data_IF_565023133806
#
_entry.id   IF_565023133806
#
_cell.length_a   1.000
_cell.length_b   1.000
_cell.length_c   1.000
_cell.angle_alpha   90.00
_cell.angle_beta   90.00
_cell.angle_gamma   90.00
#
_symmetry.space_group_name_H-M   'P 1'
#
loop_
_entity.id
_entity.type
_entity.pdbx_description
1 polymer ?
#
# COMPACT_ATOMS: atom_id res chain seq x y z
N UNK A 1 -3.79 -13.55 36.09
CA UNK A 1 -3.46 -13.38 34.49
C UNK A 1 -4.03 -13.01 33.95
N UNK A 2 -4.72 -12.47 34.07
CA UNK A 2 -5.77 -11.33 33.07
C UNK A 2 -4.66 -10.16 33.30
N UNK A 3 -3.83 -9.89 34.33
CA UNK A 3 -3.59 -8.65 34.62
C UNK A 3 -1.88 -8.79 33.91
N UNK A 4 -1.51 -9.93 33.90
CA UNK A 4 -0.32 -10.31 33.01
C UNK A 4 -0.22 -10.25 31.13
N UNK A 5 -1.40 -10.90 30.59
CA UNK A 5 -1.39 -10.34 29.56
C UNK A 5 -1.66 -9.30 29.03
N UNK A 6 -2.52 -8.37 29.64
CA UNK A 6 -2.31 -7.06 29.66
C UNK A 6 -1.42 -6.01 29.60
N UNK A 7 -0.74 -6.05 30.34
CA UNK A 7 0.47 -5.87 30.78
C UNK A 7 1.84 -5.96 29.19
N UNK A 8 1.71 -7.53 29.50
CA UNK A 8 2.29 -7.95 27.97
C UNK A 8 1.93 -7.17 26.11
N UNK A 9 0.77 -6.83 26.18
CA UNK A 9 0.06 -5.87 25.20
C UNK A 9 0.35 -4.70 25.40
N UNK A 10 0.34 -3.81 26.70
CA UNK A 10 0.54 -2.40 26.92
C UNK A 10 2.37 -2.31 26.22
N UNK A 11 2.95 -3.32 26.91
CA UNK A 11 4.52 -3.24 25.85
C UNK A 11 4.93 -3.60 24.66
N UNK A 12 3.85 -4.01 24.13
CA UNK A 12 4.61 -4.52 22.65
C UNK A 12 3.63 -3.67 21.81
N UNK A 13 2.71 -2.81 22.57
CA UNK A 13 1.82 -1.29 22.02
C UNK A 13 2.89 -0.54 22.12
N UNK A 14 3.59 -0.50 23.31
CA UNK A 14 4.39 0.97 23.48
C UNK A 14 5.92 0.79 22.76
N UNK A 15 6.08 -0.37 22.65
CA UNK A 15 7.53 -0.16 21.79
C UNK A 15 7.33 0.07 20.02
N UNK A 16 5.99 -0.37 19.80
CA UNK A 16 6.04 -0.33 18.37
C UNK A 16 5.66 1.57 18.29
N UNK A 17 5.18 1.96 18.86
CA UNK A 17 5.10 3.44 19.19
C UNK A 17 6.45 4.18 19.28
N UNK A 18 7.12 3.71 20.04
CA UNK A 18 8.27 4.77 20.25
C UNK A 18 9.45 3.91 18.82
N UNK A 19 8.97 2.77 18.14
CA UNK A 19 9.83 2.83 17.27
C UNK A 19 9.08 3.40 16.22
N UNK A 20 8.22 3.67 15.96
CA UNK A 20 7.50 4.90 14.91
C UNK A 20 7.75 6.28 15.20
N UNK A 21 8.05 6.42 15.94
CA UNK A 21 7.88 7.73 16.51
C UNK A 21 9.78 8.16 16.91
N UNK A 22 10.37 7.24 16.20
CA UNK A 22 11.58 7.35 16.14
C UNK A 22 12.03 7.81 14.52
N UNK A 23 11.24 7.18 13.35
CA UNK A 23 11.15 7.23 12.18
C UNK A 23 10.48 8.39 11.54
N UNK A 24 10.20 9.80 12.46
CA UNK A 24 9.15 10.53 11.75
C UNK A 24 9.76 11.42 12.68
N UNK A 25 9.43 13.04 12.26
CA UNK A 25 9.28 14.31 12.84
C UNK A 25 7.90 14.20 13.29
N UNK A 26 7.18 13.93 13.01
CA UNK A 26 5.23 13.85 12.80
C UNK A 26 5.51 14.01 14.50
N UNK A 27 4.44 14.62 14.83
CA UNK A 27 4.04 14.30 16.47
C UNK A 27 2.80 13.06 16.20
N UNK A 28 2.49 12.37 17.04
CA UNK A 28 1.44 11.60 17.39
C UNK A 28 0.41 12.48 17.81
N UNK A 29 -0.80 11.73 17.85
CA UNK A 29 -1.94 12.46 18.45
C UNK A 29 -1.77 12.18 20.30
N UNK A 30 -2.67 13.04 20.92
CA UNK A 30 -2.80 12.60 22.08
C UNK A 30 -3.73 11.23 22.07
N UNK A 31 -3.34 10.16 23.09
CA UNK A 31 -4.34 9.08 23.55
C UNK A 31 -6.02 9.47 23.93
N UNK A 32 -6.29 9.00 23.27
CA UNK A 32 -7.92 8.90 23.28
C UNK A 32 -8.74 8.69 24.77
N UNK A 33 -8.95 9.15 25.04
CA UNK A 33 -10.02 9.33 26.54
C UNK A 33 -10.88 7.79 26.86
N UNK A 34 -11.07 7.09 28.00
CA UNK A 34 -11.58 5.45 27.72
C UNK A 34 -12.84 5.88 27.67
N UNK A 35 -13.23 7.02 28.31
CA UNK A 35 -14.78 7.74 28.00
C UNK A 35 -15.12 7.29 26.09
N UNK A 36 -14.08 7.66 25.45
CA UNK A 36 -14.56 8.17 24.12
C UNK A 36 -13.79 6.85 23.41
N UNK A 37 -13.40 5.47 24.07
CA UNK A 37 -13.00 4.34 23.69
C UNK A 37 -14.49 3.98 24.01
N UNK A 38 -14.62 3.68 25.38
CA UNK A 38 -16.41 2.83 25.55
C UNK A 38 -17.34 3.54 24.29
N UNK A 39 -17.36 4.73 24.46
CA UNK A 39 -18.59 5.45 23.19
C UNK A 39 -18.32 4.49 22.12
N UNK A 40 -16.92 4.69 21.26
CA UNK A 40 -16.70 3.95 20.20
C UNK A 40 -17.17 2.69 20.23
N UNK A 41 -16.92 1.89 21.25
CA UNK A 41 -16.85 0.43 21.59
C UNK A 41 -18.52 0.10 21.21
N UNK A 42 -19.21 0.90 21.99
CA UNK A 42 -20.73 1.02 21.98
C UNK A 42 -21.43 0.76 20.36
N UNK A 43 -20.32 1.81 19.65
CA UNK A 43 -21.29 2.30 17.94
C UNK A 43 -20.36 0.96 17.38
N UNK A 44 -19.90 0.26 17.76
CA UNK A 44 -18.99 -1.24 17.32
C UNK A 44 -20.11 -2.26 17.69
N UNK A 45 -20.98 -2.10 18.48
CA UNK A 45 -21.67 -3.05 19.14
C UNK A 45 -21.11 -3.95 19.84
N UNK A 46 -19.56 -4.05 19.75
CA UNK A 46 -18.53 -4.53 21.20
C UNK A 46 -17.39 -3.72 21.87
N UNK A 47 -16.92 -4.10 22.44
CA UNK A 47 -15.64 -3.35 23.54
C UNK A 47 -14.44 -3.37 21.86
N UNK A 48 -13.55 -2.58 22.05
CA UNK A 48 -12.09 -2.93 21.56
C UNK A 48 -11.49 -3.70 21.71
N UNK A 49 -11.08 -4.26 20.81
CA UNK A 49 -10.01 -5.41 21.11
C UNK A 49 -8.90 -4.95 21.81
N UNK A 50 -8.62 -5.68 22.70
CA UNK A 50 -6.94 -5.17 24.02
C UNK A 50 -6.02 -4.00 23.38
N UNK A 51 -5.30 -4.75 22.51
CA UNK A 51 -4.35 -4.01 21.65
C UNK A 51 -4.90 -2.85 20.88
N UNK A 52 -5.84 -2.95 20.46
CA UNK A 52 -6.40 -1.81 19.77
C UNK A 52 -6.66 -0.63 20.67
N UNK A 53 -7.44 -1.01 21.58
CA UNK A 53 -7.42 -0.42 22.88
C UNK A 53 -6.21 0.75 23.57
N UNK A 54 -5.06 -0.32 23.59
CA UNK A 54 -4.23 0.01 23.76
C UNK A 54 -3.22 0.84 23.15
N UNK A 55 -3.94 0.74 21.77
CA UNK A 55 -3.14 1.57 20.66
C UNK A 55 -3.27 3.31 21.14
N UNK A 56 -4.94 3.03 20.85
CA UNK A 56 -5.55 4.37 20.76
C UNK A 56 -5.41 5.38 21.99
N UNK A 57 -4.96 4.57 23.21
CA UNK A 57 -4.87 5.07 24.35
C UNK A 57 -2.97 5.97 24.52
N UNK A 58 -2.50 5.23 23.70
CA UNK A 58 -0.97 5.41 23.43
C UNK A 58 -0.75 6.97 22.54
N UNK A 59 -1.93 6.72 21.62
CA UNK A 59 -2.16 7.84 20.73
C UNK A 59 -1.71 7.28 18.69
N UNK A 60 -1.61 7.39 18.26
CA UNK A 60 -1.51 7.25 17.01
C UNK A 60 -0.93 8.27 16.03
N UNK A 61 0.06 8.06 14.86
CA UNK A 61 1.03 9.05 14.25
C UNK A 61 -0.44 10.22 13.85
N UNK A 62 -0.60 11.59 13.89
CA UNK A 62 -1.22 12.43 13.26
C UNK A 62 -0.85 12.26 11.65
N UNK A 63 -2.48 12.55 11.16
CA UNK A 63 -2.56 12.49 9.72
C UNK A 63 -2.07 13.81 9.07
N UNK A 64 -1.37 14.29 8.74
CA UNK A 64 -0.71 15.37 8.05
C UNK A 64 -1.51 16.03 6.85
N UNK A 65 -1.64 17.46 6.47
CA UNK A 65 -2.10 17.61 4.95
C UNK A 65 -1.21 17.63 3.56
N UNK A 66 -0.42 16.28 3.91
CA UNK A 66 0.23 15.94 2.87
C UNK A 66 -0.83 14.65 1.91
N UNK A 67 -0.45 14.64 0.89
CA UNK A 67 -0.74 13.61 -0.46
C UNK A 67 -0.74 12.07 0.64
N UNK A 68 -1.22 11.25 0.39
CA UNK A 68 -1.51 9.89 0.53
C UNK A 68 -0.60 9.17 -0.20
N UNK A 69 0.38 8.35 0.10
CA UNK A 69 0.80 7.40 -0.18
C UNK A 69 0.15 5.97 -0.20
N UNK A 70 0.21 5.68 -1.91
CA UNK A 70 -0.99 4.39 -2.13
C UNK A 70 -0.45 3.20 -1.35
N UNK A 71 0.99 2.70 -0.94
CA UNK A 71 1.57 1.82 -0.47
C UNK A 71 1.53 1.98 0.79
N UNK A 72 1.29 3.15 1.72
CA UNK A 72 0.97 3.97 3.42
C UNK A 72 -0.25 3.36 3.44
N UNK A 73 -0.22 2.81 4.78
CA UNK A 73 -1.18 2.42 5.93
C UNK A 73 -1.20 3.05 7.08
N UNK A 74 -2.98 4.17 7.20
CA UNK A 74 -3.26 5.05 7.99
C UNK A 74 -3.97 4.13 8.79
N UNK A 75 -3.27 5.04 10.34
CA UNK A 75 -4.26 4.96 11.55
C UNK A 75 -5.65 5.72 11.21
N UNK A 76 -7.01 5.00 11.33
CA UNK A 76 -8.15 5.08 11.41
C UNK A 76 -7.96 5.96 12.55
N UNK A 77 -9.02 7.49 12.56
CA UNK A 77 -8.99 7.83 14.02
C UNK A 77 -10.51 7.48 14.14
N UNK A 78 -10.77 7.62 15.51
CA UNK A 78 -12.45 6.93 15.91
C UNK A 78 -13.26 7.05 14.98
N UNK A 79 -13.84 8.21 14.70
CA UNK A 79 -14.71 8.67 13.73
C UNK A 79 -14.61 8.18 12.62
N UNK A 80 -13.37 8.04 12.50
CA UNK A 80 -13.04 7.03 11.07
C UNK A 80 -13.26 6.23 10.96
N UNK A 81 -12.57 5.62 11.85
CA UNK A 81 -12.52 3.90 12.23
C UNK A 81 -14.89 3.60 12.16
N UNK A 82 -15.19 4.35 12.79
CA UNK A 82 -16.96 4.06 12.89
C UNK A 82 -17.58 4.53 12.02
N UNK A 83 -16.77 5.35 11.04
CA UNK A 83 -17.13 5.46 9.83
C UNK A 83 -16.88 4.00 8.25
N UNK A 84 -15.91 3.72 8.52
CA UNK A 84 -15.15 2.47 7.76
C UNK A 84 -15.55 1.29 8.40
N UNK A 85 -16.22 1.39 9.91
CA UNK A 85 -17.29 -0.14 9.87
C UNK A 85 -18.57 0.03 9.27
N UNK A 86 -19.21 1.40 8.90
CA UNK A 86 -20.35 1.65 8.51
C UNK A 86 -20.49 1.17 6.84
N UNK A 87 -19.48 1.57 6.57
CA UNK A 87 -18.97 1.66 4.91
C UNK A 87 -18.79 -0.03 4.51
N UNK A 88 -18.45 -0.92 5.49
CA UNK A 88 -17.66 -2.05 5.08
C UNK A 88 -18.90 -2.85 5.74
N UNK A 89 -19.74 -3.28 6.60
CA UNK A 89 -21.18 -3.44 7.06
C UNK A 89 -22.44 -3.35 5.48
N UNK A 90 -21.52 -1.99 5.08
CA UNK A 90 -23.42 -1.90 4.13
C UNK A 90 -22.71 -2.42 2.81
N UNK A 91 -21.65 -3.03 2.45
CA UNK A 91 -21.30 -3.44 1.51
C UNK A 91 -20.88 -5.25 1.41
N UNK A 92 -20.78 -5.77 2.96
CA UNK A 92 -20.74 -7.23 3.41
C UNK A 92 -21.17 -6.96 4.51
N UNK A 93 -22.50 -7.65 4.44
CA UNK A 93 -23.18 -7.82 6.03
C UNK A 93 -22.54 -8.76 6.52
N UNK A 94 -21.86 -10.24 6.01
CA UNK A 94 -21.05 -10.52 6.89
C UNK A 94 -19.56 -10.22 7.41
N UNK A 95 -19.16 -9.01 6.81
CA UNK A 95 -18.20 -8.35 7.57
C UNK A 95 -18.13 -7.38 8.82
N UNK A 96 -19.57 -7.97 9.68
CA UNK A 96 -19.98 -7.25 10.91
C UNK A 96 -18.80 -7.53 11.89
N UNK A 97 -18.14 -8.78 11.80
CA UNK A 97 -17.07 -9.70 13.02
C UNK A 97 -15.92 -8.83 12.69
N UNK A 98 -15.66 -7.97 11.15
CA UNK A 98 -14.73 -7.53 11.49
C UNK A 98 -14.44 -6.04 12.00
N UNK A 99 -13.50 -5.41 12.30
CA UNK A 99 -12.71 -3.83 12.73
C UNK A 99 -11.81 -3.61 12.19
N UNK A 100 -12.01 -2.73 11.33
CA UNK A 100 -11.11 -1.78 11.03
C UNK A 100 -10.25 -0.97 11.41
N UNK A 101 -8.35 -0.97 11.31
CA UNK A 101 -8.17 0.22 12.48
C UNK A 101 -7.00 0.65 11.24
N UNK A 102 -6.79 0.29 9.72
CA UNK A 102 -5.61 1.23 9.09
C UNK A 102 -6.80 1.10 7.71
N UNK A 103 -6.21 2.30 7.16
CA UNK A 103 -6.93 2.27 6.01
C UNK A 103 -5.17 2.55 4.57
N UNK A 104 -5.47 2.25 3.35
CA UNK A 104 -4.45 1.83 2.58
C UNK A 104 -4.34 3.83 2.10
N UNK A 105 -3.08 4.07 0.88
CA UNK A 105 -3.98 5.16 0.22
C UNK A 105 -4.98 4.87 -0.77
N UNK A 106 -4.94 3.69 -1.01
CA UNK A 106 -5.77 3.55 -2.34
C UNK A 106 -7.37 3.37 -1.57
N UNK A 107 -7.69 3.14 -0.43
CA UNK A 107 -8.85 2.91 0.31
C UNK A 107 -8.97 1.32 0.79
N UNK A 108 -8.06 0.64 0.59
CA UNK A 108 -8.25 -0.52 0.94
C UNK A 108 -8.30 -0.57 3.00
N UNK A 109 -8.52 -1.66 3.77
CA UNK A 109 -8.82 -1.87 4.65
C UNK A 109 -7.93 -2.71 5.48
N UNK A 110 -7.07 -2.25 6.53
CA UNK A 110 -6.74 -3.53 7.43
C UNK A 110 -7.93 -3.69 8.95
N UNK A 111 -8.33 -4.71 8.96
CA UNK A 111 -9.91 -5.21 9.72
C UNK A 111 -8.94 -6.24 10.86
N UNK A 112 -9.27 -6.35 12.05
CA UNK A 112 -8.73 -7.26 12.83
C UNK A 112 -10.17 -8.37 13.20
N UNK A 113 -10.55 -9.41 13.06
CA UNK A 113 -11.46 -10.45 13.11
C UNK A 113 -11.60 -10.40 14.53
N UNK A 114 -13.02 -9.70 14.82
CA UNK A 114 -13.38 -9.82 16.37
C UNK A 114 -15.04 -10.54 16.61
N UNK A 115 -15.00 -11.80 16.56
CA UNK A 115 -16.05 -12.62 16.48
C UNK A 115 -16.56 -13.10 17.67
N UNK A 116 -17.89 -13.01 18.28
CA UNK A 116 -18.43 -13.52 19.36
C UNK A 116 -18.23 -15.05 19.04
N UNK A 117 -17.93 -15.71 20.08
CA UNK A 117 -17.71 -17.04 20.17
C UNK A 117 -19.44 -17.39 20.53
N UNK A 118 -20.01 -18.49 19.52
CA UNK A 118 -21.47 -18.69 19.69
C UNK A 118 -21.95 -19.90 20.94
N UNK A 119 -20.93 -20.16 21.22
CA UNK A 119 -20.80 -21.04 22.87
C UNK A 119 -20.64 -20.42 23.79
N UNK A 120 -20.33 -19.00 23.77
CA UNK A 120 -20.11 -18.29 24.83
C UNK A 120 -20.75 -17.49 25.98
N UNK A 121 -21.18 -17.49 27.07
CA UNK A 121 -22.04 -16.80 27.88
C UNK A 121 -22.66 -15.47 27.36
N UNK A 122 -23.77 -14.86 27.77
CA UNK A 122 -24.06 -14.05 27.13
C UNK A 122 -23.63 -12.63 28.30
N UNK A 123 -22.75 -12.06 27.12
CA UNK A 123 -21.77 -11.14 27.89
C UNK A 123 -20.24 -11.05 27.94
N UNK A 124 -19.47 -12.67 27.49
CA UNK A 124 -18.56 -12.54 26.88
C UNK A 124 -17.93 -11.77 26.15
N UNK A 125 -17.07 -10.96 26.23
CA UNK A 125 -16.28 -10.27 25.25
C UNK A 125 -15.82 -11.20 23.88
N UNK A 126 -16.00 -10.45 23.06
CA UNK A 126 -15.84 -11.11 21.57
C UNK A 126 -14.13 -11.86 21.16
N UNK A 127 -13.94 -12.95 20.73
CA UNK A 127 -12.56 -13.15 20.97
C UNK A 127 -11.89 -12.72 19.76
N UNK A 128 -10.78 -12.12 19.53
CA UNK A 128 -9.52 -11.39 18.30
C UNK A 128 -9.33 -13.21 17.57
N UNK A 129 -9.51 -13.07 16.57
CA UNK A 129 -8.28 -13.47 15.18
C UNK A 129 -8.14 -13.13 14.35
N UNK A 130 -7.38 -13.60 13.17
CA UNK A 130 -6.74 -13.17 12.10
C UNK A 130 -6.66 -11.32 12.20
N UNK A 131 -5.68 -10.60 11.52
CA UNK A 131 -5.76 -9.51 10.78
C UNK A 131 -5.83 -9.53 9.42
N UNK A 132 -6.91 -9.02 8.78
CA UNK A 132 -7.50 -9.82 7.34
C UNK A 132 -7.31 -7.95 6.52
N UNK A 133 -7.10 -7.74 5.17
CA UNK A 133 -6.93 -6.89 4.25
C UNK A 133 -8.10 -7.53 3.75
N UNK A 134 -9.03 -6.18 3.42
CA UNK A 134 -10.22 -6.18 2.65
C UNK A 134 -10.25 -5.32 1.96
N UNK A 135 -10.18 -5.11 0.43
CA UNK A 135 -10.88 -4.39 -0.10
C UNK A 135 -12.10 -4.32 -0.49
N UNK A 136 -13.04 -3.41 0.45
CA UNK A 136 -14.37 -2.58 -0.06
C UNK A 136 -14.87 -3.08 -1.68
N UNK A 137 -14.09 -2.72 -2.98
CA UNK A 137 -14.88 -2.75 -4.15
C UNK A 137 -13.20 -3.08 -5.11
N UNK A 138 -13.89 -4.14 -5.29
CA UNK A 138 -14.27 -5.11 -4.98
C UNK A 138 -14.46 -5.68 -3.49
N UNK A 139 -15.44 -6.78 -2.80
CA UNK A 139 -15.31 -6.89 -1.70
C UNK A 139 -14.53 -8.33 -2.17
N UNK A 140 -13.55 -7.89 -1.41
CA UNK A 140 -12.13 -9.34 -1.19
C UNK A 140 -11.32 -9.14 0.36
N UNK A 141 -11.70 -10.55 0.63
CA UNK A 141 -10.85 -10.36 2.51
C UNK A 141 -9.44 -11.29 1.98
N UNK A 142 -8.84 -11.40 2.57
CA UNK A 142 -7.43 -11.73 2.68
C UNK A 142 -6.84 -11.77 4.21
N UNK A 143 -6.90 -13.15 4.61
CA UNK A 143 -5.75 -12.80 6.37
C UNK A 143 -4.75 -12.51 5.80
N UNK A 144 -4.20 -11.52 6.57
CA UNK A 144 -2.41 -11.37 6.31
C UNK A 144 -1.78 -11.52 7.39
N UNK A 145 -2.08 -11.23 8.58
CA UNK A 145 -1.81 -11.65 10.07
C UNK A 145 -2.19 -12.96 11.27
N UNK A 146 -1.96 -14.03 11.58
CA UNK A 146 -2.44 -14.56 11.88
C UNK A 146 -3.32 -14.44 13.59
N UNK A 147 -2.61 -12.87 14.32
CA UNK A 147 -3.64 -12.25 15.34
C UNK A 147 -2.78 -10.69 15.25
N UNK A 148 -3.57 -9.78 15.73
CA UNK A 148 -3.08 -8.86 15.78
C UNK A 148 -1.71 -8.28 16.59
N UNK A 149 -1.69 -9.00 17.77
CA UNK A 149 -0.47 -9.31 18.23
C UNK A 149 0.96 -9.51 17.30
N UNK A 150 0.66 -10.23 16.48
CA UNK A 150 1.45 -10.77 15.24
C UNK A 150 2.02 -9.54 14.70
N UNK A 151 1.03 -9.03 14.27
CA UNK A 151 1.01 -7.66 13.21
C UNK A 151 1.90 -6.59 14.12
N UNK A 152 1.58 -6.21 14.73
CA UNK A 152 2.25 -5.29 16.42
C UNK A 152 3.81 -5.83 16.17
N UNK A 153 4.55 -6.86 16.51
CA UNK A 153 5.40 -7.33 16.46
C UNK A 153 6.13 -7.21 15.75
N UNK A 154 6.02 -7.55 14.48
CA UNK A 154 6.64 -7.97 12.88
C UNK A 154 6.46 -6.21 12.46
N UNK A 155 5.62 -5.08 12.78
CA UNK A 155 5.73 -3.98 12.79
C UNK A 155 6.97 -3.20 13.13
N UNK A 156 6.64 -3.86 14.90
CA UNK A 156 7.93 -3.23 15.72
C UNK A 156 9.31 -3.50 15.00
N UNK A 157 9.31 -4.97 14.63
CA UNK A 157 10.31 -5.05 13.74
C UNK A 157 10.67 -4.72 12.64
N UNK A 158 10.44 -4.24 12.13
CA UNK A 158 9.70 -3.38 10.62
C UNK A 158 10.84 -2.29 10.95
N UNK A 159 10.11 -1.08 11.76
CA UNK A 159 10.94 -0.17 12.36
C UNK A 159 12.05 0.17 12.65
N UNK A 160 12.21 -1.03 13.98
CA UNK A 160 13.63 -1.07 14.55
C UNK A 160 14.66 -1.42 13.41
N UNK A 161 14.12 -2.19 12.52
CA UNK A 161 15.55 -2.88 10.95
C UNK A 161 15.34 -1.43 9.89
N UNK A 162 14.89 -0.51 9.86
CA UNK A 162 14.76 0.57 9.35
C UNK A 162 13.84 0.29 7.69
N UNK A 163 13.18 -0.78 7.92
CA UNK A 163 12.36 -1.63 6.85
C UNK A 163 11.18 -0.81 6.47
N UNK A 164 10.68 -0.03 7.45
CA UNK A 164 9.49 0.84 7.50
C UNK A 164 9.83 2.18 7.96
N UNK A 165 8.82 3.11 7.83
CA UNK A 165 8.87 4.66 7.93
C UNK A 165 7.32 4.97 8.33
N UNK A 166 7.07 6.56 8.43
CA UNK A 166 6.12 6.81 8.89
C UNK A 166 6.26 7.98 8.30
N UNK A 167 5.76 8.24 6.72
CA UNK A 167 5.61 8.98 5.90
C UNK A 167 4.98 10.17 6.05
N UNK A 168 5.56 10.98 5.52
CA UNK A 168 4.91 12.79 5.88
C UNK A 168 3.60 12.90 5.96
N UNK A 169 2.75 12.03 5.58
CA UNK A 169 1.11 12.07 5.43
C UNK A 169 0.99 11.30 7.38
N UNK A 170 1.53 10.73 7.51
CA UNK A 170 1.08 10.41 8.84
C UNK A 170 0.81 8.43 8.68
N UNK A 171 1.32 7.84 7.53
CA UNK A 171 1.19 6.32 6.80
C UNK A 171 2.46 5.91 7.22
N UNK A 172 2.15 4.33 8.18
CA UNK A 172 2.83 3.97 7.83
C UNK A 172 3.46 3.18 6.48
N UNK A 173 5.21 3.14 6.16
CA UNK A 173 4.68 2.91 5.02
C UNK A 173 6.01 2.14 4.56
N UNK A 174 6.32 1.19 3.71
CA UNK A 174 7.60 0.58 3.15
C UNK A 174 8.78 1.38 2.87
N UNK A 175 10.28 1.53 3.19
CA UNK A 175 11.20 2.26 3.00
C UNK A 175 11.86 1.80 1.66
N UNK A 176 12.04 0.12 1.51
CA UNK A 176 11.98 -0.73 0.14
C UNK A 176 10.77 -1.78 0.51
N UNK A 177 10.11 -1.22 -0.60
CA UNK A 177 8.61 -2.55 -0.55
C UNK A 177 9.15 -3.69 -0.16
N UNK A 178 10.51 -4.57 -1.25
CA UNK A 178 10.84 -5.79 -1.83
C UNK A 178 11.76 -6.13 -0.51
N UNK A 179 12.35 -5.59 0.15
CA UNK A 179 12.90 -5.70 1.37
C UNK A 179 11.99 -5.81 2.57
N UNK A 180 10.68 -4.96 2.44
CA UNK A 180 9.29 -5.35 3.87
C UNK A 180 8.90 -6.69 3.15
N UNK A 181 8.64 -6.83 1.77
CA UNK A 181 7.97 -8.21 1.24
C UNK A 181 8.75 -9.70 1.76
N UNK A 182 9.78 -9.80 1.32
CA UNK A 182 11.43 -10.99 2.29
C UNK A 182 11.05 -10.77 3.59
N UNK A 183 11.21 -9.71 4.00
CA UNK A 183 10.91 -9.67 5.58
C UNK A 183 9.16 -10.79 6.14
N UNK A 184 8.58 -10.15 5.43
CA UNK A 184 7.21 -10.83 5.91
C UNK A 184 7.22 -12.22 5.67
N UNK A 185 7.98 -12.75 4.20
CA UNK A 185 7.60 -13.90 4.10
C UNK A 185 8.86 -14.96 4.73
N UNK A 186 9.69 -14.39 5.75
CA UNK A 186 10.92 -15.07 6.75
C UNK A 186 9.68 -14.98 7.47
N UNK A 187 9.49 -13.92 8.30
CA UNK A 187 8.58 -13.43 9.56
C UNK A 187 7.44 -13.54 9.66
N UNK A 188 6.33 -14.10 8.68
CA UNK A 188 5.10 -14.07 8.85
C UNK A 188 4.20 -15.81 8.15
N UNK A 189 4.66 -16.78 8.83
CA UNK A 189 4.30 -17.87 7.66
C UNK A 189 2.92 -18.40 7.53
N UNK A 190 2.58 -18.49 6.05
CA UNK A 190 1.32 -18.33 5.31
C UNK A 190 0.74 -16.95 4.78
N UNK A 191 1.96 -15.95 4.83
CA UNK A 191 1.85 -14.82 4.26
C UNK A 191 1.88 -15.14 2.67
N UNK A 192 0.55 -14.75 1.90
CA UNK A 192 0.77 -14.60 0.19
C UNK A 192 0.79 -13.41 -0.35
N UNK A 193 1.98 -13.16 -0.58
CA UNK A 193 1.90 -11.30 -2.02
C UNK A 193 1.28 -12.16 -3.31
N UNK A 194 -0.40 -11.67 -3.22
CA UNK A 194 -0.37 -12.03 -4.35
C UNK A 194 -0.80 -10.92 -5.58
N UNK A 195 0.03 -9.86 -5.08
CA UNK A 195 0.18 -8.60 -6.01
C UNK A 195 0.93 -9.42 -7.00
N UNK A 196 0.71 -8.70 -8.66
CA UNK A 196 1.34 -9.42 -9.53
C UNK A 196 2.92 -8.93 -9.27
N UNK A 197 3.82 -9.39 -9.69
CA UNK A 197 5.24 -8.84 -9.59
C UNK A 197 5.57 -7.10 -10.10
N UNK A 198 5.89 -6.56 -9.11
CA UNK A 198 5.56 -5.07 -9.28
C UNK A 198 5.97 -4.62 -10.93
N UNK A 199 4.35 -4.19 -11.19
CA UNK A 199 4.16 -3.37 -12.90
C UNK A 199 5.73 -2.41 -13.00
N UNK A 200 6.12 -2.71 -13.86
CA UNK A 200 7.52 -1.81 -13.78
C UNK A 200 7.24 0.14 -13.82
N UNK A 201 8.10 0.64 -12.93
CA UNK A 201 8.07 1.83 -12.81
C UNK A 201 7.12 3.07 -13.77
N UNK A 202 6.45 3.99 -13.64
CA UNK A 202 6.02 4.73 -14.90
C UNK A 202 6.43 5.17 -15.78
N UNK A 203 8.09 5.84 -15.37
CA UNK A 203 9.32 5.87 -16.37
C UNK A 203 9.68 4.37 -16.99
N UNK A 204 9.48 3.29 -16.64
CA UNK A 204 10.07 2.21 -16.97
C UNK A 204 8.96 1.73 -18.16
N UNK A 205 7.20 1.91 -18.05
CA UNK A 205 6.09 2.04 -19.24
C UNK A 205 6.42 3.09 -19.98
N UNK A 206 6.59 4.60 -20.04
CA UNK A 206 7.05 5.37 -20.65
C UNK A 206 7.82 5.35 -22.01
N UNK A 207 8.96 4.19 -20.79
CA UNK A 207 10.02 3.88 -22.29
C UNK A 207 9.98 2.92 -23.27
N UNK A 208 9.39 1.95 -22.52
CA UNK A 208 8.70 0.54 -23.46
C UNK A 208 7.55 0.95 -24.08
N UNK A 209 6.77 2.12 -23.75
CA UNK A 209 5.81 2.49 -24.88
C UNK A 209 6.02 3.65 -25.70
N UNK A 210 7.29 3.81 -25.91
CA UNK A 210 8.37 4.63 -26.70
C UNK A 210 9.19 3.69 -27.43
N UNK A 211 9.78 2.64 -27.17
CA UNK A 211 10.36 2.12 -27.74
C UNK A 211 9.28 1.00 -28.71
N UNK A 212 8.35 0.88 -28.37
CA UNK A 212 7.29 -0.04 -29.23
C UNK A 212 6.80 0.64 -30.00
N UNK A 213 5.96 2.15 -29.99
CA UNK A 213 5.93 3.13 -31.16
C UNK A 213 7.06 3.19 -31.98
N UNK A 214 8.17 3.48 -31.66
CA UNK A 214 9.42 3.62 -32.54
C UNK A 214 9.54 2.43 -33.35
N UNK A 215 9.74 1.23 -32.60
CA UNK A 215 9.55 0.08 -33.38
C UNK A 215 8.32 -0.64 -34.82
N UNK A 216 7.02 -0.22 -34.22
CA UNK A 216 5.96 0.55 -34.75
C UNK A 216 5.99 1.45 -36.29
N UNK A 217 6.41 2.73 -35.84
CA UNK A 217 6.39 3.44 -37.06
C UNK A 217 7.66 3.00 -38.25
N UNK A 218 9.03 2.86 -36.92
CA UNK A 218 10.00 2.20 -38.06
C UNK A 218 9.86 1.15 -39.10
N UNK A 219 8.60 -0.31 -38.65
CA UNK A 219 8.95 -1.23 -39.50
C UNK A 219 7.18 -1.07 -40.37
N UNK A 220 6.74 0.44 -39.99
CA UNK A 220 5.43 0.80 -41.40
C UNK A 220 6.28 1.50 -42.34
N UNK A 221 7.48 2.37 -42.08
CA UNK A 221 8.24 2.92 -42.83
C UNK A 221 9.10 2.07 -43.69
N UNK A 222 9.58 1.48 -43.46
CA UNK A 222 10.22 0.13 -44.25
C UNK A 222 9.29 -0.89 -44.77
N UNK A 223 7.98 -0.99 -44.80
CA UNK A 223 6.84 -1.77 -45.42
C UNK A 223 6.71 -0.78 -46.23
N UNK A 224 6.77 0.12 -46.11
CA UNK A 224 6.02 1.63 -47.27
C UNK A 224 7.63 1.51 -48.52
N UNK A 225 8.63 1.61 -47.85
CA UNK A 225 9.74 1.78 -48.78
C UNK A 225 9.83 0.59 -49.55
N UNK A 226 9.72 -0.76 -48.98
CA UNK A 226 9.61 -2.04 -49.58
C UNK A 226 8.68 -2.04 -50.50
N UNK A 227 7.72 -1.98 -50.26
CA UNK A 227 6.18 -2.03 -51.21
C UNK A 227 6.45 -0.89 -52.22
N UNK A 228 6.68 0.24 -52.14
CA UNK A 228 6.80 0.87 -52.75
C UNK A 228 8.39 0.64 -53.85
N UNK A 229 8.50 -0.21 -53.82
CA UNK A 229 10.03 -0.21 -54.02
C UNK A 229 9.67 -1.41 -55.17
N UNK A 230 8.46 -2.47 -54.64
CA UNK A 230 8.20 -3.35 -55.42
C UNK A 230 7.50 -3.31 -56.39
N UNK A 231 6.19 -1.84 -56.17
CA UNK A 231 5.58 -1.35 -56.90
C UNK A 231 6.10 -0.90 -58.25
N UNK A 232 7.15 -0.32 -57.94
CA UNK A 232 7.69 0.68 -58.75
C UNK A 232 8.85 0.26 -59.73
N UNK A 233 8.82 -0.99 -59.91
CA UNK A 233 10.22 -1.99 -60.03
C UNK A 233 11.60 -1.01 -60.07
N UNK A 234 11.77 -0.53 -58.78
CA UNK A 234 13.17 -0.25 -58.46
C UNK A 234 13.14 0.86 -58.69
N UNK A 235 12.11 1.54 -59.17
CA UNK A 235 12.00 3.60 -59.17
C UNK A 235 11.61 3.58 -57.92
N UNK A 236 11.83 4.34 -56.91
CA UNK A 236 11.17 4.96 -55.85
C UNK A 236 10.82 6.49 -56.16
N UNK A 237 10.00 6.79 -55.67
CA UNK A 237 9.34 8.16 -56.32
C UNK A 237 9.79 8.68 -54.82
N UNK A 238 10.26 10.18 -55.50
CA UNK A 238 10.98 10.92 -54.16
C UNK A 238 10.07 11.22 -53.05
N UNK A 239 8.93 11.02 -53.17
CA UNK A 239 7.57 11.40 -51.79
C UNK A 239 8.18 10.16 -51.12
N UNK A 240 8.28 8.62 -51.77
CA UNK A 240 8.43 7.59 -50.72
C UNK A 240 9.92 7.92 -49.60
N UNK A 241 10.76 8.28 -50.43
CA UNK A 241 11.92 8.60 -49.53
C UNK A 241 12.10 9.76 -48.59
N UNK A 242 11.15 10.64 -48.82
CA UNK A 242 10.52 11.81 -48.14
C UNK A 242 10.03 11.23 -46.51
N UNK A 243 8.66 10.11 -47.18
CA UNK A 243 8.30 9.20 -46.22
C UNK A 243 9.16 8.58 -45.12
N UNK A 244 9.99 7.99 -45.72
CA UNK A 244 10.81 7.16 -44.82
C UNK A 244 12.14 7.92 -44.44
N UNK A 245 12.36 9.07 -45.11
CA UNK A 245 13.22 9.79 -43.70
C UNK A 245 12.42 10.19 -42.61
N UNK A 246 11.39 10.61 -42.53
CA UNK A 246 10.79 11.31 -42.08
C UNK A 246 10.29 10.49 -40.65
N UNK A 247 9.54 9.27 -41.14
CA UNK A 247 9.73 8.09 -40.06
C UNK A 247 10.73 7.45 -39.13
N UNK A 248 12.45 7.96 -39.75
CA UNK A 248 13.49 7.60 -39.24
C UNK A 248 13.77 8.64 -38.32
N UNK A 249 13.25 9.85 -38.62
CA UNK A 249 13.50 11.44 -37.96
C UNK A 249 12.52 11.18 -36.49
N UNK A 250 11.37 10.23 -36.61
CA UNK A 250 10.62 10.01 -35.43
C UNK A 250 11.01 8.65 -34.67
N UNK A 251 11.64 7.95 -35.17
CA UNK A 251 12.35 7.15 -34.74
C UNK A 251 13.57 7.37 -33.53
N UNK A 252 14.26 8.28 -34.36
CA UNK A 252 15.28 9.11 -33.32
C UNK A 252 14.88 9.68 -32.00
N UNK A 253 14.05 10.54 -32.63
CA UNK A 253 13.82 11.32 -31.92
C UNK A 253 12.74 10.50 -30.52
N UNK A 254 12.13 9.71 -30.83
CA UNK A 254 11.92 8.71 -29.66
C UNK A 254 12.64 8.08 -29.01
N UNK A 255 13.72 7.74 -29.62
CA UNK A 255 14.79 7.07 -29.01
C UNK A 255 15.35 8.15 -28.05
N UNK A 256 15.93 9.57 -28.31
CA UNK A 256 16.07 10.38 -27.94
C UNK A 256 16.06 10.83 -26.60
N UNK A 257 14.14 10.79 -26.68
CA UNK A 257 13.60 11.22 -25.41
C UNK A 257 13.11 10.16 -24.22
N UNK A 258 13.55 8.91 -24.96
CA UNK A 258 13.78 7.62 -24.09
C UNK A 258 15.23 7.76 -23.36
N UNK A 259 16.22 8.14 -23.55
CA UNK A 259 17.37 7.97 -23.15
C UNK A 259 17.54 9.36 -22.47
N UNK A 260 16.90 10.40 -22.43
CA UNK A 260 17.12 11.78 -22.02
C UNK A 260 15.84 11.39 -20.45
N UNK A 261 14.62 10.86 -20.55
CA UNK A 261 13.87 10.53 -19.71
C UNK A 261 14.57 8.96 -18.28
N UNK A 262 15.33 8.51 -19.07
CA UNK A 262 16.22 7.68 -18.52
C UNK A 262 17.14 8.38 -17.83
N UNK A 263 17.81 9.53 -17.92
CA UNK A 263 18.91 9.84 -17.47
C UNK A 263 18.78 10.68 -15.87
N UNK A 264 17.18 10.96 -16.34
CA UNK A 264 16.48 12.54 -15.84
C UNK A 264 16.04 11.54 -14.47
N UNK A 265 15.51 10.01 -14.72
CA UNK A 265 15.22 9.42 -13.57
C UNK A 265 16.16 8.98 -12.17
N UNK A 266 17.57 8.78 -13.15
CA UNK A 266 18.83 8.44 -12.42
C UNK A 266 19.14 9.45 -12.11
N UNK A 267 19.37 10.70 -12.26
CA UNK A 267 20.22 11.35 -11.69
C UNK A 267 18.61 12.42 -10.67
N UNK A 268 17.63 12.16 -10.56
CA UNK A 268 16.58 12.28 -9.36
C UNK A 268 16.84 11.40 -8.20
N UNK A 269 17.23 9.98 -8.47
CA UNK A 269 17.57 8.83 -7.70
C UNK A 269 18.48 9.57 -7.00
N UNK A 270 20.15 9.38 -7.41
CA UNK A 270 21.32 10.19 -7.44
C UNK A 270 21.40 11.14 -6.16
N UNK A 271 20.39 12.22 -6.61
CA UNK A 271 20.23 13.51 -5.80
C UNK A 271 19.01 13.29 -4.41
N UNK A 272 18.50 12.33 -4.16
CA UNK A 272 17.55 11.66 -2.72
C UNK A 272 18.48 11.43 -2.15
N UNK A 273 20.04 10.88 -2.70
CA UNK A 273 20.61 9.79 -2.03
C UNK A 273 22.05 10.34 -1.18
N UNK A 274 22.14 11.61 -1.10
CA UNK A 274 22.59 12.57 -0.72
C UNK A 274 22.50 13.79 0.48
#
# INVERSE_FOLDING_TARGET
MLDALQEKHTDTVERLLEAAARSTTLQFSEGVPPTTLALLGEALGAPLPGELEALYRGGTPQRASAPLRDDAWYFLQPNELAEAQRELCACAPEAAGLVPFLRSGCGDLLCVRWERDPDAEAGAPPREGAVVEVCPRPWLARDRYPSLARWFELTTAGFERGLLEVDDAGGVAPVDPIAWERFLDHGNPGFENDDPPPRAAPTQRLTETLQRVALGVGSLSLIVLVTSAKLHRGRLPRWTFGVFLGGLAVVALTLALAAWSRRRARSALEGAAG
#
